data_IF_308259440410
#
_entry.id   IF_308259440410
#
_cell.length_a   1.000
_cell.length_b   1.000
_cell.length_c   1.000
_cell.angle_alpha   90.00
_cell.angle_beta   90.00
_cell.angle_gamma   90.00
#
_symmetry.space_group_name_H-M   'P 1'
#
loop_
_entity.id
_entity.type
_entity.pdbx_description
1 polymer ?
#
# COMPACT_ATOMS: atom_id res chain seq x y z
N UNK A 1 0.93 21.62 10.44
CA UNK A 1 0.69 20.63 11.55
C UNK A 1 1.14 19.43 11.13
N UNK A 2 0.78 18.29 12.38
CA UNK A 2 1.35 17.09 11.63
C UNK A 2 0.25 15.99 12.57
N UNK A 3 -0.85 15.56 11.76
CA UNK A 3 -1.55 14.80 12.22
C UNK A 3 -1.28 13.08 12.57
N UNK A 4 -1.90 13.05 13.52
CA UNK A 4 -1.46 11.37 14.11
C UNK A 4 -2.62 10.67 14.74
N UNK A 5 -2.49 9.68 14.74
CA UNK A 5 -3.52 8.88 15.25
C UNK A 5 -3.41 8.04 16.48
N UNK A 6 -4.02 8.23 17.76
CA UNK A 6 -3.75 7.92 18.91
C UNK A 6 -4.72 6.53 19.82
N UNK A 7 -4.33 6.12 20.81
CA UNK A 7 -5.45 5.24 21.46
C UNK A 7 -4.86 5.49 22.95
N UNK A 8 -5.41 5.68 23.49
CA UNK A 8 -5.65 5.54 25.48
C UNK A 8 -6.23 4.36 25.45
N UNK A 9 -5.24 3.73 26.60
CA UNK A 9 -5.59 2.31 27.03
C UNK A 9 -6.95 1.53 26.63
N UNK A 10 -6.63 1.10 25.18
CA UNK A 10 -7.49 0.09 25.02
C UNK A 10 -9.29 1.00 24.32
N UNK A 11 -9.24 1.99 24.20
CA UNK A 11 -9.91 3.01 23.89
C UNK A 11 -10.33 3.42 22.43
N UNK A 12 -11.16 4.14 21.33
CA UNK A 12 -11.23 4.06 20.12
C UNK A 12 -10.08 4.72 19.79
N UNK A 13 -9.57 4.68 18.40
CA UNK A 13 -8.63 5.63 17.64
C UNK A 13 -9.23 7.10 18.20
N UNK A 14 -8.42 8.26 18.58
CA UNK A 14 -9.10 9.39 18.22
C UNK A 14 -7.63 10.30 17.03
N UNK A 15 -7.86 10.72 16.17
CA UNK A 15 -6.83 11.88 15.99
C UNK A 15 -6.36 13.04 16.16
N UNK A 16 -5.03 13.43 16.66
CA UNK A 16 -4.79 14.05 17.31
C UNK A 16 -3.44 15.18 16.38
N UNK A 17 -3.45 16.24 16.86
CA UNK A 17 -2.27 17.32 16.30
C UNK A 17 -1.17 16.83 17.51
N UNK A 18 0.41 16.87 16.65
CA UNK A 18 1.81 16.55 17.42
C UNK A 18 2.23 18.03 17.62
N UNK A 19 2.60 18.09 18.57
CA UNK A 19 3.55 19.24 18.81
C UNK A 19 4.39 19.56 18.12
N UNK A 20 5.19 20.37 17.05
CA UNK A 20 6.36 21.13 17.03
C UNK A 20 7.52 19.75 17.51
N UNK A 21 7.61 19.97 19.18
CA UNK A 21 9.05 18.89 19.89
C UNK A 21 8.39 17.67 19.97
N UNK A 22 7.15 17.47 19.50
CA UNK A 22 6.54 15.89 19.62
C UNK A 22 6.36 15.25 21.30
N UNK A 23 6.23 16.09 22.43
CA UNK A 23 6.10 15.90 23.77
C UNK A 23 4.72 16.09 24.06
N UNK A 24 3.78 16.45 23.11
CA UNK A 24 2.64 16.74 23.60
C UNK A 24 1.10 16.51 21.86
N UNK A 25 0.43 15.89 22.07
CA UNK A 25 -1.07 15.88 20.82
C UNK A 25 -1.89 16.49 21.44
N UNK A 26 -2.67 17.27 20.72
CA UNK A 26 -4.05 17.79 21.31
C UNK A 26 -4.93 17.06 20.28
N UNK A 27 -5.95 16.80 20.99
CA UNK A 27 -6.81 16.05 20.59
C UNK A 27 -7.95 16.63 19.56
N UNK A 28 -7.87 16.25 18.01
CA UNK A 28 -9.59 16.71 17.36
C UNK A 28 -10.23 16.32 16.96
N UNK A 29 -10.69 15.48 17.15
CA UNK A 29 -11.64 14.51 16.77
C UNK A 29 -11.57 12.78 17.26
N UNK A 30 -12.48 12.51 17.30
CA UNK A 30 -12.93 10.63 17.27
C UNK A 30 -12.20 10.12 15.57
N UNK A 31 -11.80 9.33 15.28
CA UNK A 31 -11.19 8.88 13.69
C UNK A 31 -12.19 8.81 12.35
N UNK A 32 -13.69 8.42 12.89
CA UNK A 32 -14.99 8.38 12.62
C UNK A 32 -15.37 9.70 11.88
N UNK A 33 -15.02 10.88 13.19
CA UNK A 33 -15.52 12.14 12.66
C UNK A 33 -14.77 12.83 12.26
N UNK A 34 -13.18 12.86 12.51
CA UNK A 34 -12.26 13.24 11.43
C UNK A 34 -12.34 13.45 10.16
N UNK A 35 -12.89 11.97 9.71
CA UNK A 35 -12.59 11.63 7.89
C UNK A 35 -13.99 12.01 7.78
N UNK A 36 -15.18 12.33 8.40
CA UNK A 36 -16.39 13.16 8.13
C UNK A 36 -16.06 14.23 7.79
N UNK A 37 -15.31 15.24 8.18
CA UNK A 37 -15.38 16.61 8.03
C UNK A 37 -13.52 16.74 7.88
N UNK A 38 -12.50 15.83 7.16
CA UNK A 38 -11.26 16.20 7.41
C UNK A 38 -10.66 18.26 7.07
N UNK A 39 -11.15 18.45 5.76
CA UNK A 39 -10.82 19.84 5.76
C UNK A 39 -10.67 20.92 6.96
N UNK A 40 -12.26 20.39 7.50
CA UNK A 40 -12.18 21.49 8.56
C UNK A 40 -11.53 21.21 9.54
N UNK A 41 -11.47 19.81 9.81
CA UNK A 41 -10.44 19.88 11.35
C UNK A 41 -9.02 20.37 10.54
N UNK A 42 -8.33 20.11 9.42
CA UNK A 42 -7.38 20.64 9.18
C UNK A 42 -7.06 21.97 9.01
N UNK A 43 -7.73 22.71 8.74
CA UNK A 43 -8.02 23.77 8.44
C UNK A 43 -7.86 25.02 9.79
N UNK A 44 -8.52 24.61 11.04
CA UNK A 44 -8.27 25.12 12.56
C UNK A 44 -7.08 24.94 13.23
N UNK A 45 -7.09 25.75 13.86
CA UNK A 45 -6.13 25.64 15.29
C UNK A 45 -6.24 24.56 16.17
N UNK A 46 -5.70 23.52 16.01
CA UNK A 46 -6.17 22.59 17.48
C UNK A 46 -6.32 22.95 18.95
N UNK A 47 -7.84 23.16 19.66
CA UNK A 47 -8.20 23.21 20.12
C UNK A 47 -8.97 22.57 21.24
N UNK A 48 -8.33 21.08 21.30
CA UNK A 48 -9.15 20.01 22.53
C UNK A 48 -8.04 19.49 23.26
N UNK A 49 -8.92 18.80 23.95
CA UNK A 49 -8.20 17.88 25.16
C UNK A 49 -6.27 18.02 24.83
N UNK A 50 -5.40 18.51 25.27
CA UNK A 50 -3.69 18.19 25.10
C UNK A 50 -3.53 17.42 26.51
N UNK A 51 -2.58 16.35 25.76
CA UNK A 51 -2.03 15.18 26.71
C UNK A 51 -0.61 14.92 26.40
N UNK A 52 0.30 14.65 26.94
CA UNK A 52 1.54 13.59 27.05
C UNK A 52 1.49 12.98 26.12
N UNK A 53 2.59 13.43 25.05
CA UNK A 53 2.76 11.87 23.71
C UNK A 53 2.82 10.85 24.38
N UNK A 54 3.41 10.66 25.63
CA UNK A 54 3.85 9.51 26.47
C UNK A 54 2.53 8.23 26.97
N UNK A 55 2.03 9.44 27.25
CA UNK A 55 0.03 9.07 28.12
C UNK A 55 -0.35 8.17 26.68
N UNK A 56 -0.26 8.26 25.43
CA UNK A 56 -0.69 7.73 24.16
C UNK A 56 0.42 6.38 23.66
N UNK A 57 -0.80 6.07 22.85
CA UNK A 57 -0.14 4.97 21.76
C UNK A 57 -0.56 5.38 20.83
N UNK A 58 0.62 5.75 19.69
CA UNK A 58 0.30 6.18 18.05
C UNK A 58 0.00 5.00 17.64
N UNK A 59 -0.95 5.52 16.46
CA UNK A 59 -1.18 4.04 15.64
C UNK A 59 -1.66 4.99 14.25
N UNK A 60 -1.93 4.37 13.12
CA UNK A 60 -2.36 4.98 11.65
C UNK A 60 -3.46 5.65 12.13
N UNK A 61 -3.81 7.49 12.15
CA UNK A 61 -4.83 7.90 11.48
C UNK A 61 -5.85 7.49 10.20
N UNK A 62 -5.80 5.81 10.48
CA UNK A 62 -6.36 5.34 9.03
C UNK A 62 -8.50 4.30 9.21
N UNK A 63 -9.13 4.84 8.71
CA UNK A 63 -10.35 3.70 9.25
C UNK A 63 -9.99 1.89 8.78
N UNK A 64 -10.78 1.67 9.56
CA UNK A 64 -10.86 -0.09 9.31
C UNK A 64 -11.16 -0.48 7.53
N UNK A 65 -12.31 0.07 7.19
CA UNK A 65 -12.51 0.09 5.89
C UNK A 65 -11.80 0.88 4.89
N UNK A 66 -10.92 1.89 5.13
CA UNK A 66 -9.88 2.54 3.98
C UNK A 66 -9.80 1.41 2.85
N UNK A 67 -9.48 1.68 2.03
CA UNK A 67 -8.63 1.05 0.95
C UNK A 67 -7.61 1.85 0.74
N UNK A 68 -6.43 0.89 0.93
CA UNK A 68 -5.29 1.46 0.17
C UNK A 68 -4.66 0.52 -1.19
N UNK A 69 -4.34 2.08 -1.94
CA UNK A 69 -4.31 1.23 -3.34
C UNK A 69 -2.82 1.93 -3.52
N UNK A 70 -1.61 1.39 -3.91
CA UNK A 70 -0.36 1.37 -4.01
C UNK A 70 0.20 1.81 -5.66
N UNK A 71 0.86 2.66 -6.00
CA UNK A 71 0.91 2.27 -7.20
C UNK A 71 2.18 1.74 -7.55
N UNK A 72 2.51 0.81 -8.45
CA UNK A 72 3.94 0.23 -9.03
C UNK A 72 4.54 0.97 -9.86
N UNK A 73 6.08 0.61 -9.89
CA UNK A 73 6.65 1.70 -11.22
C UNK A 73 6.37 2.71 -11.77
N UNK A 74 5.94 3.57 -10.65
CA UNK A 74 5.80 4.92 -10.79
C UNK A 74 6.76 6.12 -10.93
N UNK A 75 8.11 5.82 -10.83
CA UNK A 75 9.05 7.00 -10.95
C UNK A 75 10.37 6.21 -11.95
N UNK A 76 10.82 6.87 -13.17
CA UNK A 76 11.49 6.56 -14.38
C UNK A 76 12.40 5.94 -13.91
N UNK A 77 13.03 6.62 -13.06
CA UNK A 77 14.76 5.54 -12.73
C UNK A 77 14.52 4.34 -12.42
N UNK A 78 13.46 4.00 -11.46
CA UNK A 78 12.87 2.85 -11.18
C UNK A 78 12.64 1.97 -12.08
N UNK A 79 11.14 2.56 -12.58
CA UNK A 79 11.25 1.65 -14.34
C UNK A 79 12.40 1.32 -14.98
N UNK A 80 13.30 2.22 -15.19
CA UNK A 80 15.14 1.52 -15.40
C UNK A 80 15.54 0.92 -14.75
N UNK A 81 15.73 0.62 -13.69
CA UNK A 81 16.42 -0.01 -12.74
C UNK A 81 15.95 -1.85 -13.11
N UNK A 82 14.71 -2.08 -13.20
CA UNK A 82 13.93 -3.37 -12.97
C UNK A 82 14.09 -4.04 -13.76
N UNK A 83 12.94 -4.80 -13.99
CA UNK A 83 12.76 -6.07 -14.88
C UNK A 83 12.55 -5.32 -16.11
N UNK A 84 11.58 -4.13 -16.22
CA UNK A 84 11.10 -3.62 -17.29
C UNK A 84 11.85 -2.83 -18.04
N UNK A 85 13.30 -2.74 -17.85
CA UNK A 85 13.86 -1.41 -18.27
C UNK A 85 14.40 -1.41 -19.99
N UNK A 86 13.57 -1.97 -20.46
CA UNK A 86 13.35 -1.93 -22.31
C UNK A 86 11.89 -1.76 -22.72
N UNK A 87 10.52 -1.55 -21.69
CA UNK A 87 9.62 -1.74 -22.04
C UNK A 87 8.24 -0.52 -22.46
N UNK A 88 9.22 0.33 -21.85
CA UNK A 88 8.79 2.05 -22.05
C UNK A 88 7.57 1.90 -20.96
N UNK A 89 7.22 3.47 -20.37
CA UNK A 89 5.80 3.72 -19.63
C UNK A 89 4.62 3.08 -19.95
N UNK A 90 4.02 1.96 -19.35
CA UNK A 90 2.54 1.93 -19.72
C UNK A 90 1.94 3.07 -19.75
N UNK A 91 0.85 2.80 -20.34
CA UNK A 91 -0.40 4.05 -20.35
C UNK A 91 -0.93 4.08 -19.28
N UNK A 92 -0.74 2.84 -18.63
CA UNK A 92 -1.68 2.94 -17.64
C UNK A 92 -0.72 2.24 -16.19
N UNK A 93 -1.18 2.97 -14.54
CA UNK A 93 -0.08 2.47 -13.34
C UNK A 93 -0.94 1.00 -13.43
N UNK A 94 0.31 -0.14 -13.02
CA UNK A 94 -0.08 -1.03 -12.44
C UNK A 94 -0.56 -0.49 -10.66
N UNK A 95 -1.68 -1.20 -10.35
CA UNK A 95 -2.74 -0.96 -9.10
C UNK A 95 -2.55 -2.20 -8.68
N UNK A 96 -2.09 -1.95 -6.66
CA UNK A 96 -1.91 -3.51 -6.19
C UNK A 96 -2.96 -2.90 -4.91
N UNK A 97 -3.28 -3.72 -3.97
CA UNK A 97 -4.02 -2.86 -2.68
C UNK A 97 -2.53 -3.69 -1.19
N UNK A 98 -2.99 -2.81 -0.74
CA UNK A 98 -2.64 -3.12 0.76
C UNK A 98 -3.94 -3.33 1.95
N UNK A 99 -3.88 -3.83 2.68
CA UNK A 99 -4.98 -3.94 3.96
C UNK A 99 -4.47 -2.81 5.12
N UNK A 100 -5.35 -2.40 5.56
CA UNK A 100 -5.07 -1.57 6.72
C UNK A 100 -4.73 -2.41 7.47
N UNK A 101 -4.47 -3.46 7.91
CA UNK A 101 -4.30 -4.17 8.82
C UNK A 101 -2.25 -4.40 8.88
N UNK A 102 -1.99 -3.79 7.74
CA UNK A 102 -0.51 -3.85 7.36
C UNK A 102 0.26 -3.02 8.04
N UNK A 103 -0.66 -1.36 7.89
CA UNK A 103 -0.10 -0.18 8.35
C UNK A 103 0.09 0.10 10.07
N UNK A 104 1.16 0.98 9.60
CA UNK A 104 1.80 1.36 11.35
C UNK A 104 2.65 2.43 11.46
N UNK A 105 2.97 2.91 12.64
CA UNK A 105 3.39 4.02 12.73
C UNK A 105 5.39 4.03 12.99
N UNK A 106 5.66 4.79 12.93
CA UNK A 106 7.62 4.67 13.61
C UNK A 106 7.47 4.05 14.86
N UNK A 107 8.62 3.28 14.98
CA UNK A 107 8.90 2.91 16.25
C UNK A 107 8.78 1.56 16.72
N UNK A 108 7.60 1.21 15.73
CA UNK A 108 6.96 -0.37 15.33
C UNK A 108 7.91 -0.95 15.00
N UNK A 109 8.24 -2.32 15.49
CA UNK A 109 8.86 -3.79 15.02
C UNK A 109 8.09 -3.92 13.44
N UNK A 110 9.29 -4.27 13.02
CA UNK A 110 8.63 -4.72 11.57
C UNK A 110 9.64 -6.86 11.83
N UNK A 111 8.66 -7.18 11.49
CA UNK A 111 9.17 -8.70 11.59
C UNK A 111 8.97 -9.06 10.21
N UNK A 112 10.50 -9.77 9.99
CA UNK A 112 10.89 -10.52 8.88
C UNK A 112 9.81 -11.74 8.78
N UNK A 113 9.41 -11.89 7.74
CA UNK A 113 8.54 -13.35 7.91
C UNK A 113 9.60 -14.90 7.63
N UNK A 114 9.27 -15.68 8.14
CA UNK A 114 9.88 -16.90 8.55
C UNK A 114 10.45 -17.60 7.01
N UNK A 115 9.51 -17.15 5.95
CA UNK A 115 10.08 -17.68 4.39
C UNK A 115 10.99 -16.65 3.50
N UNK A 116 11.18 -15.27 4.44
CA UNK A 116 12.03 -13.98 3.83
C UNK A 116 13.46 -14.28 4.13
N UNK A 117 14.34 -13.85 2.95
CA UNK A 117 15.84 -14.05 3.26
C UNK A 117 15.96 -12.08 3.68
N UNK A 118 14.74 -12.18 4.64
CA UNK A 118 14.72 -10.27 4.75
C UNK A 118 14.31 -9.90 3.85
N UNK A 119 13.88 -8.27 4.41
CA UNK A 119 13.20 -7.96 3.42
C UNK A 119 13.69 -6.51 2.58
N UNK A 120 13.00 -5.96 2.14
CA UNK A 120 13.06 -4.50 0.82
C UNK A 120 12.81 -3.46 1.16
N UNK A 121 13.28 -2.30 1.02
CA UNK A 121 12.74 -0.97 1.55
C UNK A 121 12.08 -0.33 0.54
N UNK A 122 11.16 0.27 0.13
CA UNK A 122 10.40 0.81 -0.86
C UNK A 122 9.86 2.62 -0.21
N UNK A 123 11.10 3.18 -0.11
CA UNK A 123 10.40 4.94 0.62
C UNK A 123 9.50 5.40 -0.42
N UNK A 124 8.23 6.00 0.30
CA UNK A 124 7.41 6.32 -0.94
C UNK A 124 6.38 7.94 0.11
N UNK A 125 6.10 8.78 -0.84
CA UNK A 125 4.75 9.38 -0.48
C UNK A 125 3.78 8.89 -0.43
N UNK A 126 2.59 8.68 0.19
CA UNK A 126 0.89 8.50 0.45
C UNK A 126 -0.02 9.46 0.50
N UNK A 127 -1.26 9.79 -0.15
CA UNK A 127 -1.98 10.80 -0.12
C UNK A 127 -3.27 10.26 0.46
N UNK A 128 -3.68 11.06 0.95
CA UNK A 128 -4.75 10.68 1.98
C UNK A 128 -6.23 11.15 0.64
N UNK A 129 -7.29 10.59 0.97
CA UNK A 129 -8.20 11.04 0.31
C UNK A 129 -9.14 11.89 1.45
N UNK A 130 -9.34 12.71 1.31
CA UNK A 130 -10.13 13.87 1.97
C UNK A 130 -11.54 14.18 1.40
N UNK A 131 -11.88 14.36 0.26
CA UNK A 131 -13.14 14.01 0.02
C UNK A 131 -13.81 12.77 -0.96
N UNK A 132 -14.93 12.39 -1.10
CA UNK A 132 -16.13 11.53 -2.01
C UNK A 132 -15.20 12.08 -3.45
N UNK A 133 -14.97 11.10 -4.40
CA UNK A 133 -14.22 11.20 -5.50
C UNK A 133 -15.38 9.70 -6.52
N UNK A 134 -15.93 10.16 -7.49
CA UNK A 134 -16.40 9.44 -8.45
C UNK A 134 -16.73 9.97 -9.63
N UNK A 135 -16.03 9.72 -10.61
CA UNK A 135 -15.95 10.41 -12.33
C UNK A 135 -15.52 11.43 -12.40
N UNK A 136 -14.16 11.49 -11.19
CA UNK A 136 -13.95 13.09 -10.89
C UNK A 136 -12.92 13.44 -12.22
N UNK A 137 -12.60 14.32 -12.77
CA UNK A 137 -11.41 15.40 -13.03
C UNK A 137 -10.46 15.20 -12.74
N UNK A 138 -8.58 15.42 -13.10
CA UNK A 138 -7.53 15.13 -12.27
C UNK A 138 -7.22 15.99 -11.29
N UNK A 139 -8.06 17.71 -11.90
CA UNK A 139 -7.80 18.78 -10.60
C UNK A 139 -8.44 18.71 -9.48
N UNK A 140 -10.24 18.28 -10.16
CA UNK A 140 -10.66 17.47 -8.77
C UNK A 140 -10.28 16.69 -7.75
N UNK A 141 -9.65 15.60 -8.58
CA UNK A 141 -9.25 14.42 -7.55
C UNK A 141 -7.84 15.01 -6.75
N UNK A 142 -7.16 15.90 -7.49
CA UNK A 142 -6.02 16.34 -6.49
C UNK A 142 -7.08 17.46 -5.54
N UNK A 143 -7.66 18.40 -5.74
CA UNK A 143 -8.08 18.83 -4.57
C UNK A 143 -9.10 18.61 -3.65
N UNK A 144 -8.94 17.23 -3.88
CA UNK A 144 -9.94 16.17 -2.74
C UNK A 144 -8.98 15.57 -1.61
N UNK A 145 -7.84 15.69 -2.11
CA UNK A 145 -6.64 15.12 -1.75
C UNK A 145 -6.41 15.60 0.25
N UNK A 146 -6.60 15.43 1.17
CA UNK A 146 -6.58 16.10 2.60
C UNK A 146 -5.47 16.67 3.10
N UNK A 147 -4.02 15.32 2.40
CA UNK A 147 -2.89 15.45 2.59
C UNK A 147 -1.79 14.10 2.71
N UNK A 148 -0.72 14.01 2.73
CA UNK A 148 0.41 13.39 2.27
C UNK A 148 1.26 13.16 3.92
N UNK A 149 2.04 11.73 3.40
CA UNK A 149 2.60 11.58 4.80
C UNK A 149 3.68 10.71 4.03
N UNK A 150 5.05 10.61 4.32
CA UNK A 150 6.06 9.76 4.29
C UNK A 150 5.67 8.36 4.64
N UNK A 151 6.08 7.38 3.18
CA UNK A 151 5.48 5.71 3.55
C UNK A 151 6.44 5.17 3.58
N UNK A 152 6.94 3.74 3.88
CA UNK A 152 7.28 2.51 3.97
C UNK A 152 6.98 1.37 2.90
N UNK A 153 6.96 1.27 1.73
CA UNK A 153 5.91 0.05 1.24
C UNK A 153 6.82 -1.50 1.15
N UNK A 154 7.09 -1.48 2.79
CA UNK A 154 8.03 -2.67 3.01
C UNK A 154 7.69 -4.26 2.69
N UNK A 155 8.63 -4.69 1.80
CA UNK A 155 8.37 -5.94 1.22
C UNK A 155 9.08 -7.01 1.08
N UNK A 156 7.93 -7.90 0.99
CA UNK A 156 8.48 -9.57 1.20
C UNK A 156 8.95 -10.27 -0.20
N UNK A 157 9.79 -9.74 -0.74
CA UNK A 157 10.35 -9.91 -2.31
C UNK A 157 10.27 -11.36 -2.63
N UNK A 158 10.42 -12.72 -1.90
CA UNK A 158 10.24 -14.18 -2.07
C UNK A 158 8.79 -13.97 -2.66
N UNK A 159 8.12 -13.67 -1.20
CA UNK A 159 6.49 -14.09 -1.34
C UNK A 159 6.34 -12.98 -2.51
N UNK A 160 6.21 -11.73 -2.82
CA UNK A 160 5.98 -11.00 -3.76
C UNK A 160 5.67 -11.68 -5.16
N UNK A 161 6.55 -12.86 -5.17
CA UNK A 161 6.86 -13.85 -6.95
C UNK A 161 6.79 -15.01 -6.48
N UNK A 162 5.83 -15.38 -5.36
CA UNK A 162 5.25 -16.55 -5.61
C UNK A 162 4.22 -16.55 -6.62
N UNK A 163 3.24 -15.33 -6.64
CA UNK A 163 1.76 -15.16 -7.41
C UNK A 163 2.08 -14.06 -8.51
N UNK A 164 1.52 -14.23 -9.68
CA UNK A 164 0.93 -13.16 -9.99
C UNK A 164 0.58 -11.54 -9.46
N UNK A 165 0.50 -12.10 -8.20
CA UNK A 165 -0.45 -10.59 -7.44
C UNK A 165 0.33 -10.29 -6.18
N UNK A 166 1.05 -9.15 -6.45
CA UNK A 166 1.96 -8.61 -5.02
C UNK A 166 1.16 -8.55 -3.60
N UNK A 167 -0.16 -8.99 -3.49
CA UNK A 167 -0.81 -8.63 -2.30
C UNK A 167 0.39 -9.12 -1.34
N UNK A 168 0.69 -10.77 -1.42
CA UNK A 168 1.17 -11.72 -0.35
C UNK A 168 2.48 -11.17 -0.08
N UNK A 169 3.48 -10.07 -0.78
CA UNK A 169 4.65 -9.70 -0.18
C UNK A 169 4.74 -8.22 -0.04
N UNK A 170 3.37 -7.97 -0.20
CA UNK A 170 3.01 -6.11 0.20
C UNK A 170 2.28 -6.04 1.26
N UNK A 171 1.97 -7.42 2.25
CA UNK A 171 0.83 -7.02 3.02
C UNK A 171 1.82 -8.07 4.61
N UNK A 172 2.79 -8.00 4.81
CA UNK A 172 3.70 -8.82 5.68
C UNK A 172 2.79 -7.52 7.36
N UNK A 173 3.17 -8.21 8.07
CA UNK A 173 2.48 -7.40 9.25
C UNK A 173 3.26 -6.56 10.12
N UNK A 174 2.74 -4.97 10.20
CA UNK A 174 3.56 -3.70 10.14
C UNK A 174 3.99 -3.60 9.03
N UNK A 175 4.43 -4.25 7.57
CA UNK A 175 4.95 -3.63 6.74
C UNK A 175 4.76 -2.20 5.97
N UNK A 176 3.72 -1.36 6.29
CA UNK A 176 3.56 -0.68 5.55
C UNK A 176 3.44 0.55 6.42
N UNK A 177 4.61 1.08 6.91
CA UNK A 177 4.80 2.04 8.55
C UNK A 177 4.42 3.41 7.52
N UNK A 178 4.00 4.67 8.78
CA UNK A 178 3.45 6.12 7.96
C UNK A 178 4.20 6.91 8.88
N UNK A 179 4.46 8.19 8.00
CA UNK A 179 4.56 9.09 9.17
C UNK A 179 3.58 9.65 9.83
N UNK A 180 3.43 11.20 10.17
CA UNK A 180 2.35 11.87 10.10
C UNK A 180 1.69 12.35 8.84
N UNK A 181 0.10 12.38 9.22
CA UNK A 181 -0.20 13.13 8.25
C UNK A 181 0.05 14.96 7.92
N UNK A 182 0.59 15.24 7.34
CA UNK A 182 0.85 16.69 6.69
C UNK A 182 -0.49 16.85 5.84
N UNK A 183 -1.13 18.45 6.20
CA UNK A 183 -2.21 19.02 5.53
C UNK A 183 -1.65 19.20 3.77
N UNK A 184 -2.80 19.10 2.96
CA UNK A 184 -1.77 19.35 1.16
C UNK A 184 -1.45 20.82 1.05
N UNK A 185 -2.69 21.38 2.04
CA UNK A 185 -2.17 22.86 1.77
C UNK A 185 -0.90 23.54 2.16
N UNK A 186 -0.18 22.79 3.03
CA UNK A 186 1.56 23.09 4.08
C UNK A 186 2.18 22.15 2.66
N UNK A 187 2.02 21.66 2.17
CA UNK A 187 2.91 20.47 1.37
C UNK A 187 3.26 21.27 0.00
N UNK A 188 2.11 21.47 -0.45
CA UNK A 188 1.95 22.00 -1.54
C UNK A 188 1.56 20.90 -2.95
N UNK A 189 2.94 20.96 -4.16
CA UNK A 189 2.01 19.88 -5.06
C UNK A 189 3.52 19.28 -5.26
N UNK A 190 2.98 17.72 -5.16
CA UNK A 190 4.46 16.93 -5.23
C UNK A 190 5.14 16.88 -6.44
N UNK A 191 4.52 17.87 -7.67
CA UNK A 191 4.95 18.35 -8.99
C UNK A 191 6.39 18.77 -8.83
N UNK A 192 5.95 19.65 -7.72
CA UNK A 192 7.45 20.72 -7.39
C UNK A 192 8.65 19.88 -7.08
N UNK A 193 8.57 18.61 -6.47
CA UNK A 193 9.74 18.01 -6.64
C UNK A 193 10.32 18.03 -4.91
N UNK A 194 9.38 17.14 -4.24
CA UNK A 194 10.06 16.45 -2.94
C UNK A 194 10.97 16.28 -3.09
N UNK A 195 12.03 16.22 -2.17
CA UNK A 195 13.45 14.56 -1.79
C UNK A 195 12.26 13.95 -1.08
N UNK A 196 12.77 12.68 -1.69
CA UNK A 196 11.94 11.11 -0.96
C UNK A 196 13.83 10.61 -1.02
N UNK A 197 13.93 10.07 0.49
CA UNK A 197 15.40 9.38 1.01
C UNK A 197 15.06 8.48 1.89
N UNK A 198 15.90 7.38 1.37
CA UNK A 198 15.58 5.77 2.64
C UNK A 198 16.67 6.07 2.77
N UNK A 199 17.03 5.77 4.21
CA UNK A 199 18.08 4.91 5.01
C UNK A 199 17.94 3.73 5.62
N UNK A 200 19.10 2.83 5.59
CA UNK A 200 19.63 1.63 6.55
C UNK A 200 20.66 1.92 7.22
N UNK A 201 20.55 1.61 8.41
CA UNK A 201 21.65 2.03 9.57
C UNK A 201 21.92 3.63 9.40
N UNK A 202 21.20 4.59 8.90
CA UNK A 202 22.24 5.88 8.67
C UNK A 202 22.27 6.21 6.99
N UNK A 203 23.03 4.87 6.83
CA UNK A 203 23.25 4.28 5.13
C UNK A 203 22.03 5.38 4.17
N UNK A 204 22.25 6.21 3.08
CA UNK A 204 21.20 6.63 2.21
C UNK A 204 21.32 5.90 1.05
N UNK A 205 20.20 4.84 1.00
CA UNK A 205 19.67 3.71 0.45
C UNK A 205 18.91 3.94 -0.92
N UNK A 206 18.13 5.50 -0.65
CA UNK A 206 17.27 5.82 -1.92
C UNK A 206 17.46 7.16 -1.76
N UNK A 207 17.80 7.61 -3.18
CA UNK A 207 17.56 9.27 -2.72
C UNK A 207 17.06 9.77 -4.27
N UNK A 208 15.51 9.89 -4.78
CA UNK A 208 14.50 10.62 -5.34
C UNK A 208 13.89 11.82 -5.44
N UNK A 209 13.20 12.09 -6.34
CA UNK A 209 12.19 13.43 -5.79
C UNK A 209 10.68 13.10 -6.70
N UNK A 210 9.86 13.50 -5.93
CA UNK A 210 8.48 13.31 -6.56
C UNK A 210 8.25 13.89 -8.24
N UNK A 211 9.21 14.86 -8.58
CA UNK A 211 8.71 15.49 -9.68
C UNK A 211 9.27 14.24 -10.85
N UNK A 212 10.00 13.53 -10.72
CA UNK A 212 10.31 12.13 -11.40
C UNK A 212 9.40 11.05 -11.46
N UNK A 213 8.00 10.93 -10.76
CA UNK A 213 6.67 10.36 -10.88
C UNK A 213 6.05 10.33 -12.46
N UNK A 214 5.94 9.57 -12.94
CA UNK A 214 5.10 9.36 -14.06
C UNK A 214 3.27 9.72 -14.38
N UNK A 215 2.96 8.88 -13.73
CA UNK A 215 1.59 8.88 -12.95
C UNK A 215 1.34 10.07 -11.61
N UNK A 216 0.44 11.52 -12.07
CA UNK A 216 0.68 12.22 -10.78
C UNK A 216 -0.39 11.67 -10.06
N UNK A 217 -0.88 12.22 -8.73
CA UNK A 217 -1.56 11.92 -7.64
C UNK A 217 -3.26 11.97 -8.45
N UNK A 218 -3.13 13.76 -8.73
CA UNK A 218 -4.51 13.73 -9.75
C UNK A 218 -5.22 12.61 -10.45
N UNK A 219 -4.02 12.21 -11.67
CA UNK A 219 -4.56 11.77 -12.94
C UNK A 219 -4.49 9.99 -12.46
N UNK A 220 -4.25 9.98 -11.24
CA UNK A 220 -4.35 8.28 -10.97
C UNK A 220 -5.84 8.27 -9.25
N UNK A 221 -5.94 9.57 -9.05
CA UNK A 221 -7.23 8.89 -8.32
C UNK A 221 -8.52 9.65 -9.38
N UNK A 222 -8.47 10.31 -10.63
CA UNK A 222 -9.26 10.80 -11.47
C UNK A 222 -9.43 9.14 -12.18
N UNK A 223 -8.67 8.21 -12.75
CA UNK A 223 -8.34 6.98 -13.10
C UNK A 223 -9.30 5.84 -12.26
N UNK A 224 -8.64 5.98 -11.06
CA UNK A 224 -9.72 5.08 -10.06
C UNK A 224 -11.12 4.89 -9.94
N UNK A 225 -11.36 6.68 -10.19
CA UNK A 225 -12.39 7.04 -9.40
C UNK A 225 -13.43 6.96 -10.58
N UNK A 226 -13.34 6.94 -11.83
CA UNK A 226 -14.09 6.02 -12.83
C UNK A 226 -14.68 4.71 -12.46
N UNK A 227 -13.87 4.05 -11.69
CA UNK A 227 -13.92 2.53 -11.60
C UNK A 227 -14.79 2.28 -10.40
N UNK A 228 -14.25 3.16 -9.21
CA UNK A 228 -15.14 2.66 -7.88
C UNK A 228 -14.98 4.04 -7.53
N UNK A 229 -16.00 4.33 -6.44
CA UNK A 229 -15.56 5.71 -5.47
C UNK A 229 -14.82 5.50 -4.62
N UNK A 230 -13.84 6.50 -4.64
CA UNK A 230 -13.10 7.00 -3.67
C UNK A 230 -13.42 7.52 -2.30
N UNK A 231 -13.08 7.32 -1.05
CA UNK A 231 -14.01 7.82 0.32
C UNK A 231 -12.90 8.45 1.34
N UNK A 232 -13.11 9.30 1.85
CA UNK A 232 -12.50 10.14 2.74
C UNK A 232 -11.92 9.34 3.38
N UNK A 233 -10.21 9.00 3.84
CA UNK A 233 -9.55 8.11 4.68
C UNK A 233 -8.83 6.96 3.75
N UNK A 234 -9.35 6.59 2.59
CA UNK A 234 -8.61 6.22 1.82
C UNK A 234 -7.30 6.64 1.36
N UNK A 235 -6.38 5.57 1.34
CA UNK A 235 -4.72 5.95 0.61
C UNK A 235 -4.46 5.97 -0.63
N UNK A 236 -3.75 6.31 -1.45
CA UNK A 236 -2.41 6.33 -2.41
C UNK A 236 -1.58 6.48 -2.28
N UNK A 237 -0.70 5.21 -2.07
CA UNK A 237 0.71 4.96 -1.94
C UNK A 237 1.66 5.11 -3.33
N UNK A 238 2.57 6.24 -3.51
CA UNK A 238 2.50 7.03 -5.34
C UNK A 238 3.96 6.08 -5.41
N UNK A 239 4.47 4.89 -5.07
CA UNK A 239 5.35 4.41 -5.74
C UNK A 239 7.01 4.67 -5.34
N UNK A 240 8.04 3.78 -5.74
CA UNK A 240 8.95 4.21 -5.11
C UNK A 240 10.29 4.86 -5.85
N UNK A 241 11.08 5.75 -5.39
CA UNK A 241 12.28 5.99 -6.49
C UNK A 241 13.26 4.83 -6.84
N UNK A 242 14.16 5.04 -7.55
CA UNK A 242 15.07 3.77 -7.77
C UNK A 242 16.10 3.11 -6.34
N UNK A 243 16.78 2.38 -6.49
CA UNK A 243 17.24 2.10 -5.43
C UNK A 243 17.28 0.94 -4.25
N UNK A 244 16.39 0.75 -4.82
CA UNK A 244 15.51 -0.59 -4.12
C UNK A 244 16.74 -1.39 -3.60
N UNK A 245 16.47 -2.46 -2.54
CA UNK A 245 17.86 -3.41 -1.84
C UNK A 245 17.99 -4.37 -2.79
N UNK A 246 16.47 -5.38 -3.04
CA UNK A 246 16.57 -5.99 -4.24
C UNK A 246 17.10 -5.75 -5.34
N UNK A 247 17.13 -4.98 -6.04
CA UNK A 247 17.35 -4.69 -7.35
C UNK A 247 19.71 -4.18 -7.27
N UNK A 248 20.07 -4.09 -6.03
CA UNK A 248 21.42 -4.02 -5.97
C UNK A 248 21.89 -5.55 -6.37
N UNK A 249 23.08 -5.52 -6.82
CA UNK A 249 24.28 -6.43 -6.94
C UNK A 249 25.44 -6.30 -6.05
N UNK A 250 25.43 -6.93 -5.03
CA UNK A 250 24.53 -8.17 -4.51
C UNK A 250 23.63 -7.01 -4.31
N UNK A 251 22.37 -7.76 -4.02
CA UNK A 251 20.83 -7.71 -2.91
C UNK A 251 21.11 -7.25 -1.76
N UNK A 252 20.84 -6.12 -1.14
CA UNK A 252 20.85 -5.52 0.17
C UNK A 252 19.83 -5.81 0.83
N UNK A 253 19.17 -6.50 1.95
CA UNK A 253 18.16 -7.14 2.53
C UNK A 253 18.08 -6.45 3.82
N UNK A 254 16.74 -5.80 4.23
CA UNK A 254 16.78 -5.79 5.44
C UNK A 254 17.08 -6.94 6.10
N UNK A 255 17.41 -6.89 7.78
CA UNK A 255 17.73 -8.52 8.31
C UNK A 255 16.98 -8.06 9.92
N UNK A 256 16.50 -8.61 10.50
CA UNK A 256 16.44 -8.42 12.20
C UNK A 256 17.96 -7.72 12.43
N UNK A 257 17.82 -6.72 13.64
CA UNK A 257 19.01 -5.85 14.10
C UNK A 257 18.72 -4.35 13.36
N UNK A 258 18.52 -4.44 11.92
CA UNK A 258 18.39 -3.21 11.17
C UNK A 258 17.58 -2.13 11.45
N UNK A 259 18.14 -0.76 11.09
CA UNK A 259 16.65 0.50 11.36
C UNK A 259 16.54 1.13 9.89
N UNK A 260 14.95 1.02 9.75
CA UNK A 260 15.18 1.34 8.24
C UNK A 260 13.98 2.66 7.96
N UNK A 261 14.62 4.07 7.51
CA UNK A 261 14.18 5.59 7.66
C UNK A 261 13.12 5.43 6.00
N UNK A 262 12.30 6.11 6.50
CA UNK A 262 12.03 7.29 5.09
C UNK A 262 11.81 8.37 5.54
N UNK A 263 12.46 9.31 4.79
CA UNK A 263 12.40 10.82 5.12
C UNK A 263 11.63 11.40 3.99
N UNK A 264 10.78 12.60 3.80
CA UNK A 264 10.11 12.85 2.59
C UNK A 264 10.37 14.26 3.39
N UNK A 265 10.96 15.55 2.14
CA UNK A 265 10.96 16.98 2.56
C UNK A 265 9.28 17.47 2.41
N UNK A 266 9.55 18.28 3.37
CA UNK A 266 8.04 18.94 4.04
C UNK A 266 7.54 17.63 4.79
N UNK A 267 7.03 16.48 4.81
CA UNK A 267 6.45 15.75 5.37
C UNK A 267 7.15 15.01 6.66
N UNK A 268 8.21 15.17 6.73
CA UNK A 268 9.18 14.52 7.88
C UNK A 268 9.80 12.78 7.74
N UNK A 269 10.07 12.07 8.40
CA UNK A 269 10.42 11.16 8.47
C UNK A 269 9.11 9.83 9.64
N UNK A 270 9.63 8.91 9.00
CA UNK A 270 9.16 7.56 9.69
C UNK A 270 10.18 6.38 9.83
N UNK A 271 10.66 5.93 11.00
CA UNK A 271 11.42 4.72 11.26
C UNK A 271 11.22 3.59 12.14
N UNK A 272 11.26 2.71 11.38
CA UNK A 272 10.87 0.93 11.77
C UNK A 272 12.11 0.40 12.24
N UNK A 273 12.38 -0.48 13.51
CA UNK A 273 13.13 -1.05 13.66
C UNK A 273 12.71 -2.96 12.84
N UNK A 274 13.36 -3.27 12.11
CA UNK A 274 13.56 -4.43 11.43
C UNK A 274 13.83 -6.29 12.90
N UNK A 275 13.03 -6.44 12.87
CA UNK A 275 12.95 -7.86 13.94
C UNK A 275 12.86 -9.19 13.37
N UNK A 276 13.04 -10.13 13.80
CA UNK A 276 13.00 -11.67 13.94
C UNK A 276 11.62 -12.03 14.08
N UNK A 277 10.78 -13.19 13.45
CA UNK A 277 9.93 -13.53 12.93
C UNK A 277 8.62 -13.93 14.39
N UNK A 278 10.19 -14.45 15.46
CA UNK A 278 8.93 -14.74 16.73
C UNK A 278 8.08 -13.24 17.57
N UNK A 279 8.36 -11.98 16.93
CA UNK A 279 7.46 -11.08 17.06
C UNK A 279 6.20 -11.05 17.01
N UNK A 280 5.91 -11.74 15.39
CA UNK A 280 4.47 -12.06 15.26
C UNK A 280 3.94 -13.15 16.04
N UNK A 281 4.71 -14.26 16.60
CA UNK A 281 4.12 -15.37 16.94
C UNK A 281 3.87 -15.07 18.66
N UNK A 282 4.73 -14.57 19.47
CA UNK A 282 4.00 -13.55 20.51
C UNK A 282 3.06 -12.89 20.73
N UNK A 283 2.84 -12.27 19.49
CA UNK A 283 1.08 -11.69 19.43
C UNK A 283 0.10 -12.75 19.36
N UNK A 284 0.46 -13.74 17.97
CA UNK A 284 -0.63 -14.52 18.26
C UNK A 284 -1.00 -15.75 19.80
N UNK A 285 0.14 -15.63 20.13
CA UNK A 285 -0.10 -16.60 21.61
C UNK A 285 -0.58 -15.56 22.62
N UNK A 286 -0.32 -14.46 22.60
CA UNK A 286 -1.29 -13.26 23.91
C UNK A 286 -2.54 -13.35 23.63
N UNK A 287 -3.25 -13.21 21.96
CA UNK A 287 -3.85 -13.34 22.21
C UNK A 287 -5.43 -14.53 22.20
N UNK A 288 -5.00 -15.55 22.02
CA UNK A 288 -5.15 -16.84 22.46
C UNK A 288 -5.13 -16.99 24.05
N UNK A 289 -4.63 -15.91 24.81
CA UNK A 289 -4.87 -15.85 26.13
C UNK A 289 -5.57 -14.88 27.06
N UNK A 290 -6.65 -14.50 25.89
CA UNK A 290 -7.53 -13.93 26.56
C UNK A 290 -8.58 -14.53 27.04
N UNK A 291 -9.59 -14.71 27.95
CA UNK A 291 -10.57 -15.10 28.33
C UNK A 291 -11.13 -14.95 27.16
N UNK A 292 -11.84 -16.34 26.90
CA UNK A 292 -13.09 -16.24 25.87
C UNK A 292 -14.56 -15.58 26.35
N UNK A 293 -14.77 -14.81 25.38
CA UNK A 293 -16.53 -14.39 25.96
C UNK A 293 -16.98 -15.60 26.39
N UNK A 294 -18.32 -15.66 27.00
CA UNK A 294 -18.65 -17.35 27.27
C UNK A 294 -19.30 -17.76 26.01
N UNK A 295 -19.04 -18.94 25.58
CA UNK A 295 -20.06 -19.79 25.04
C UNK A 295 -21.66 -19.72 25.74
N UNK A 296 -22.41 -19.17 24.69
CA UNK A 296 -23.91 -18.33 24.84
C UNK A 296 -25.00 -18.53 23.48
N UNK A 297 -24.14 -18.99 22.36
CA UNK A 297 -25.28 -19.51 21.45
C UNK A 297 -25.00 -20.90 21.24
N UNK A 298 -26.05 -21.56 21.75
CA UNK A 298 -26.65 -22.51 21.15
C UNK A 298 -27.53 -22.85 19.85
N UNK A 299 -26.97 -22.64 18.80
CA UNK A 299 -27.69 -22.96 17.56
C UNK A 299 -28.91 -24.33 17.40
N UNK A 300 -30.19 -23.92 17.65
CA UNK A 300 -31.27 -24.76 17.03
C UNK A 300 -31.11 -25.13 15.83
N UNK A 301 -31.43 -26.55 15.62
CA UNK A 301 -31.32 -27.08 14.46
C UNK A 301 -33.19 -26.65 13.72
N UNK A 302 -32.77 -26.30 12.53
CA UNK A 302 -34.67 -26.37 12.08
C UNK A 302 -34.63 -27.82 12.57
N UNK A 303 -35.84 -27.90 12.42
CA UNK A 303 -36.66 -28.89 11.94
C UNK A 303 -37.02 -29.59 10.49
N UNK A 304 -36.97 -30.66 9.87
CA UNK A 304 -37.12 -31.33 9.00
C UNK A 304 -38.72 -30.81 8.68
N UNK A 305 -38.41 -30.07 6.97
CA UNK A 305 -39.53 -29.75 6.38
C UNK A 305 -39.77 -30.37 4.91
N UNK A 306 -40.23 -31.28 4.98
CA UNK A 306 -40.50 -32.69 3.59
C UNK A 306 -40.92 -31.42 2.53
N UNK A 307 -40.29 -31.46 1.27
CA UNK A 307 -40.57 -30.33 -0.39
C UNK A 307 -40.89 -32.04 -1.02
N UNK A 308 -42.36 -31.64 -1.63
CA UNK A 308 -42.90 -32.34 -2.34
C UNK A 308 -42.21 -32.22 -4.09
N UNK A 309 -42.00 -33.59 -4.53
CA UNK A 309 -41.26 -34.42 -5.93
C UNK A 309 -42.40 -33.01 -7.24
N UNK A 310 -41.69 -32.35 -8.02
CA UNK A 310 -42.09 -32.08 -9.14
C UNK A 310 -41.86 -32.56 -10.36
N UNK A 311 -42.48 -33.14 -11.22
CA UNK A 311 -42.01 -33.73 -12.67
C UNK A 311 -41.47 -33.35 -13.60
N UNK A 312 -40.25 -33.39 -14.23
CA UNK A 312 -40.19 -32.92 -15.30
C UNK A 312 -40.87 -33.46 -16.50
N UNK A 313 -41.25 -32.84 -17.52
CA UNK A 313 -41.39 -33.34 -19.20
C UNK A 313 -40.10 -33.80 -20.22
N UNK A 314 -40.67 -34.56 -21.22
CA UNK A 314 -39.51 -35.02 -21.78
C UNK A 314 -38.84 -34.24 -23.00
N UNK A 315 -37.50 -34.18 -23.51
CA UNK A 315 -37.54 -33.39 -24.67
C UNK A 315 -37.42 -34.14 -26.32
N UNK A 316 -38.36 -33.71 -26.92
CA UNK A 316 -37.74 -34.48 -28.43
C UNK A 316 -37.15 -34.42 -28.85
N UNK A 317 -36.15 -35.17 -29.70
CA UNK A 317 -35.03 -34.94 -30.95
C UNK A 317 -35.69 -34.21 -32.13
N UNK A 318 -34.78 -33.69 -32.33
CA UNK A 318 -34.78 -33.05 -34.25
C UNK A 318 -33.01 -33.43 -34.43
N UNK A 319 -33.16 -34.30 -35.16
CA UNK A 319 -31.87 -34.47 -36.11
C UNK A 319 -31.73 -33.34 -37.62
N UNK A 320 -30.70 -33.15 -37.50
CA UNK A 320 -30.02 -32.07 -38.62
C UNK A 320 -28.54 -31.88 -38.83
N UNK A 321 -27.55 -32.82 -40.02
CA UNK A 321 -26.60 -33.09 -40.00
C UNK A 321 -25.26 -31.44 -40.50
N UNK A 322 -24.34 -31.79 -40.32
CA UNK A 322 -23.27 -30.81 -40.24
C UNK A 322 -22.67 -30.82 -41.82
N UNK A 323 -21.80 -29.81 -41.58
CA UNK A 323 -20.42 -29.60 -42.17
C UNK A 323 -19.17 -29.84 -41.66
N UNK A 324 -18.27 -30.41 -41.61
CA UNK A 324 -16.59 -30.23 -41.38
C UNK A 324 -15.92 -28.99 -41.43
N UNK A 325 -15.18 -29.07 -40.60
CA UNK A 325 -13.57 -28.11 -40.65
C UNK A 325 -13.27 -28.44 -39.43
N UNK A 326 -12.24 -29.18 -38.78
CA UNK A 326 -11.45 -29.15 -37.63
C UNK A 326 -10.22 -28.68 -38.03
N UNK A 327 -10.12 -27.76 -37.35
CA UNK A 327 -8.18 -27.79 -36.61
C UNK A 327 -8.00 -27.60 -35.28
N UNK A 328 -7.41 -28.02 -34.79
CA UNK A 328 -6.60 -27.87 -33.67
C UNK A 328 -4.98 -27.24 -33.77
N UNK A 329 -4.67 -26.24 -33.01
CA UNK A 329 -3.55 -25.91 -33.01
C UNK A 329 -2.76 -26.05 -32.00
N UNK A 330 -1.47 -27.01 -31.98
CA UNK A 330 -0.73 -27.40 -31.64
C UNK A 330 0.25 -26.69 -30.87
N UNK A 331 0.94 -26.50 -29.49
CA UNK A 331 1.86 -26.10 -29.36
C UNK A 331 3.64 -26.21 -30.01
N UNK A 332 4.06 -25.66 -30.45
CA UNK A 332 5.85 -25.74 -30.95
C UNK A 332 6.86 -25.17 -30.44
N UNK A 333 7.42 -25.70 -29.17
CA UNK A 333 9.03 -24.36 -28.55
C UNK A 333 9.90 -25.06 -29.63
N UNK A 334 10.03 -24.33 -30.53
CA UNK A 334 11.37 -24.37 -31.04
C UNK A 334 12.40 -23.15 -30.76
N UNK A 335 13.58 -23.29 -29.98
CA UNK A 335 14.92 -22.69 -29.79
C UNK A 335 15.57 -22.32 -31.38
N UNK A 336 15.85 -20.74 -31.64
CA UNK A 336 17.38 -20.84 -32.16
C UNK A 336 18.08 -19.73 -31.62
N UNK A 337 19.72 -20.72 -31.89
CA UNK A 337 20.45 -19.68 -31.25
C UNK A 337 21.34 -19.44 -32.39
N UNK A 338 21.84 -18.55 -32.12
CA UNK A 338 23.32 -17.96 -32.85
C UNK A 338 23.94 -19.07 -34.24
N UNK A 339 24.29 -17.97 -34.99
CA UNK A 339 25.72 -18.25 -35.78
C UNK A 339 25.88 -17.12 -36.77
N UNK A 340 27.03 -16.79 -37.71
CA UNK A 340 27.81 -15.44 -37.98
C UNK A 340 28.20 -14.95 -39.18
N UNK A 341 28.55 -14.02 -39.65
CA UNK A 341 28.84 -12.75 -40.57
C UNK A 341 29.51 -13.36 -41.59
N UNK A 342 28.95 -12.12 -42.44
CA UNK A 342 29.87 -12.30 -44.06
C UNK A 342 30.38 -10.78 -44.66
N UNK A 343 31.06 -9.92 -44.13
CA UNK A 343 31.43 -9.22 -44.67
C UNK A 343 31.39 -9.69 -46.24
N UNK A 344 31.09 -8.65 -47.18
CA UNK A 344 31.74 -7.98 -48.42
C UNK A 344 32.34 -6.73 -48.84
N UNK A 345 33.45 -6.48 -49.52
CA UNK A 345 34.02 -5.34 -49.83
C UNK A 345 33.34 -5.12 -51.33
N UNK A 346 33.54 -3.88 -51.98
CA UNK A 346 33.63 -3.06 -52.73
C UNK A 346 33.53 -1.46 -52.57
N UNK A 347 34.39 -0.72 -52.68
CA UNK A 347 35.14 0.02 -54.05
C UNK A 347 34.63 0.00 -54.88
N UNK A 348 33.91 1.17 -55.38
CA UNK A 348 34.45 2.74 -55.79
C UNK A 348 33.92 3.63 -54.90
#
# INVERSE_FOLDING_TARGET
MRIVGIRRDGGPVEVAALSPDGTEVTVLAGLREFWAGASAWLSREPAGETVPASAVAFVPPVLPEARVICVGLNYLRHVAEGSYAGEGVPPHPTLFARWTRSLTVGGVPVPVPSGEDGLDWEGEVVAYVGAPLADAGPDEALAAVAGYSAFNDITSRRAQKLTSQWILGKNGDNSGPLGPLVPAAEVGDLRDGLRVRTRVNGEVVQDGSTDEMVYTVGDTLALISRTFTLRPGDLLATGTPSGVGYARTPPWLLRPGDEVEVEVERLGSVRNPIVANDARLKEVTAGARAPRPGRGLTYASPSSTTVGTVSEPPLTARTAAAPSGSRQMSTQYARRASRPSRRRSRRQ
#
